data_IF_599359456538
#
_entry.id   IF_599359456538
#
_cell.length_a   1.000
_cell.length_b   1.000
_cell.length_c   1.000
_cell.angle_alpha   90.00
_cell.angle_beta   90.00
_cell.angle_gamma   90.00
#
_symmetry.space_group_name_H-M   'P 1'
#
loop_
_entity.id
_entity.type
_entity.pdbx_description
1 polymer ?
#
# COMPACT_ATOMS: atom_id res chain seq x y z
N UNK A 1 -8.40 18.41 5.21
CA UNK A 1 -9.34 17.60 4.93
C UNK A 1 -8.27 16.32 4.80
N UNK A 2 -8.40 15.08 5.37
CA UNK A 2 -7.70 13.86 5.22
C UNK A 2 -8.43 13.05 3.71
N UNK A 3 -7.24 12.92 2.89
CA UNK A 3 -7.96 11.66 1.64
C UNK A 3 -8.23 10.40 2.19
N UNK A 4 -9.20 10.00 1.21
CA UNK A 4 -10.17 8.50 2.17
C UNK A 4 -8.61 7.35 1.44
N UNK A 5 -8.96 6.42 1.82
CA UNK A 5 -7.75 5.20 1.71
C UNK A 5 -7.86 4.66 0.16
N UNK A 6 -8.82 4.96 -0.48
CA UNK A 6 -8.74 4.89 -1.85
C UNK A 6 -8.40 5.49 -2.46
N UNK A 7 -8.57 7.23 -2.70
CA UNK A 7 -8.00 8.53 -3.14
C UNK A 7 -6.61 8.25 -2.59
N UNK A 8 -6.00 7.77 -1.85
CA UNK A 8 -4.45 7.87 -1.48
C UNK A 8 -3.78 6.56 -2.41
N UNK A 9 -4.94 4.98 -2.73
CA UNK A 9 -4.52 4.15 -3.24
C UNK A 9 -4.32 4.50 -4.80
N UNK A 10 -5.48 5.17 -5.11
CA UNK A 10 -5.79 5.72 -6.88
C UNK A 10 -4.11 6.52 -6.82
N UNK A 11 -4.10 7.59 -6.09
CA UNK A 11 -3.07 8.66 -6.40
C UNK A 11 -1.37 8.06 -6.68
N UNK A 12 -0.98 6.62 -5.55
CA UNK A 12 -0.15 5.91 -5.76
C UNK A 12 -0.26 5.20 -6.40
N UNK A 13 -0.88 4.38 -7.51
CA UNK A 13 -0.76 3.83 -8.21
C UNK A 13 -0.81 4.85 -9.89
N UNK A 14 -0.68 5.99 -10.04
CA UNK A 14 -0.65 6.96 -11.06
C UNK A 14 1.28 7.16 -10.60
N UNK A 15 1.45 7.37 -9.88
CA UNK A 15 2.73 7.33 -9.22
C UNK A 15 3.80 6.81 -10.01
N UNK A 16 3.78 5.67 -9.02
CA UNK A 16 4.58 4.58 -8.97
C UNK A 16 4.02 3.13 -9.94
N UNK A 17 2.80 2.87 -10.70
CA UNK A 17 2.33 2.04 -11.53
C UNK A 17 1.72 1.03 -10.30
N UNK A 18 0.22 0.62 -10.84
CA UNK A 18 -0.83 -0.11 -10.34
C UNK A 18 0.63 -1.45 -9.95
N UNK A 19 1.05 -2.49 -10.33
CA UNK A 19 1.59 -3.37 -10.19
C UNK A 19 2.52 -3.24 -8.91
N UNK A 20 2.95 -1.68 -8.36
CA UNK A 20 3.38 -1.56 -7.49
C UNK A 20 3.06 -1.09 -6.23
N UNK A 21 1.57 -0.96 -6.24
CA UNK A 21 0.67 -0.75 -5.06
C UNK A 21 0.28 -1.95 -4.74
N UNK A 22 0.69 -2.71 -3.65
CA UNK A 22 -0.05 -3.61 -2.78
C UNK A 22 -1.14 -3.49 -1.76
N UNK A 23 -2.38 -3.52 -1.97
CA UNK A 23 -3.74 -3.35 -0.67
C UNK A 23 -4.05 -4.83 0.49
N UNK A 24 -3.47 -6.13 -0.81
CA UNK A 24 -4.35 -6.90 -0.16
C UNK A 24 -3.50 -7.46 1.34
N UNK A 25 -3.93 -7.77 2.19
CA UNK A 25 -4.23 -7.99 3.45
C UNK A 25 -2.76 -8.92 3.63
N UNK A 26 -3.07 -10.27 3.01
CA UNK A 26 -2.68 -11.21 3.46
C UNK A 26 -0.92 -10.96 2.81
N UNK A 27 -0.73 -10.34 1.58
CA UNK A 27 0.66 -10.15 0.98
C UNK A 27 1.18 -9.26 1.54
N UNK A 28 0.25 -8.17 2.44
CA UNK A 28 0.76 -7.57 3.38
C UNK A 28 1.52 -7.94 4.59
N UNK A 29 1.25 -8.66 5.00
CA UNK A 29 1.69 -9.49 6.14
C UNK A 29 2.54 -10.30 6.19
N UNK A 30 2.31 -10.66 5.14
CA UNK A 30 4.06 -12.01 4.54
C UNK A 30 5.10 -11.44 4.25
N UNK A 31 4.89 -9.68 3.52
CA UNK A 31 5.86 -9.01 3.52
C UNK A 31 6.40 -8.34 5.06
N UNK A 32 5.75 -8.22 5.87
CA UNK A 32 6.13 -7.18 7.00
C UNK A 32 6.87 -7.73 7.91
N UNK A 33 8.43 -7.48 7.36
CA UNK A 33 9.27 -8.10 8.02
C UNK A 33 9.64 -7.15 9.58
N UNK A 34 8.55 -7.64 10.86
CA UNK A 34 9.34 -6.77 11.80
C UNK A 34 10.28 -7.20 12.57
N UNK A 35 11.43 -5.78 12.29
CA UNK A 35 13.02 -5.99 12.65
C UNK A 35 13.41 -4.97 13.98
N UNK A 36 12.24 -4.74 14.47
CA UNK A 36 12.17 -4.45 15.71
C UNK A 36 12.49 -5.45 16.88
N UNK A 37 14.15 -5.78 17.33
CA UNK A 37 14.43 -5.99 18.24
C UNK A 37 15.20 -4.74 19.49
#
# INVERSE_FOLDING_TARGET
MSLSRAAIVDQLKEIVGADRVITDETVLKKNSIDRFR
#
